data_IF_700540749391
#
_entry.id   IF_700540749391
#
_cell.length_a   1.000
_cell.length_b   1.000
_cell.length_c   1.000
_cell.angle_alpha   90.00
_cell.angle_beta   90.00
_cell.angle_gamma   90.00
#
_symmetry.space_group_name_H-M   'P 1'
#
loop_
_entity.id
_entity.type
_entity.pdbx_description
1 polymer ?
#
# COMPACT_ATOMS: atom_id res chain seq x y z
N UNK A 1 -13.56 -16.16 -21.41
CA UNK A 1 -12.08 -16.24 -21.39
C UNK A 1 -12.83 -14.66 -20.35
N UNK A 2 -12.23 -14.55 -18.94
CA UNK A 2 -12.49 -13.74 -18.25
C UNK A 2 -11.86 -12.53 -18.36
N UNK A 3 -13.04 -11.35 -18.84
CA UNK A 3 -12.04 -10.17 -19.33
C UNK A 3 -11.01 -9.77 -17.97
N UNK A 4 -9.70 -9.33 -17.93
CA UNK A 4 -8.72 -8.71 -17.31
C UNK A 4 -9.60 -7.40 -16.85
N UNK A 5 -10.50 -7.15 -15.91
CA UNK A 5 -10.84 -5.58 -15.43
C UNK A 5 -9.22 -4.65 -15.32
N UNK A 6 -8.46 -4.25 -16.47
CA UNK A 6 -8.32 -2.96 -16.43
C UNK A 6 -8.65 -2.03 -15.43
N UNK A 7 -7.79 -1.81 -14.19
CA UNK A 7 -8.10 -1.43 -13.25
C UNK A 7 -7.32 -0.57 -13.34
N UNK A 8 -8.14 0.88 -13.35
CA UNK A 8 -8.11 2.11 -13.87
C UNK A 8 -6.99 2.68 -13.06
N UNK A 9 -5.66 3.26 -13.64
CA UNK A 9 -5.16 3.74 -12.76
C UNK A 9 -5.14 4.83 -11.86
N UNK A 10 -4.76 4.19 -10.54
CA UNK A 10 -5.02 4.95 -9.23
C UNK A 10 -3.88 6.44 -9.48
N UNK A 11 -4.52 7.43 -8.97
CA UNK A 11 -4.53 8.91 -9.45
C UNK A 11 -2.89 8.64 -8.22
N UNK A 12 -2.01 9.52 -9.10
CA UNK A 12 -0.30 9.78 -7.88
C UNK A 12 -0.69 10.41 -7.07
N UNK A 13 -0.12 9.44 -6.10
CA UNK A 13 -0.17 9.87 -4.47
C UNK A 13 0.53 11.45 -4.77
N UNK A 14 0.74 12.46 -3.65
CA UNK A 14 1.51 13.31 -3.49
C UNK A 14 2.46 12.79 -2.32
N UNK A 15 4.05 13.14 -2.71
CA UNK A 15 5.13 12.83 -1.91
C UNK A 15 4.70 13.06 0.01
N UNK A 16 4.09 14.30 0.08
CA UNK A 16 3.67 14.35 1.51
C UNK A 16 2.58 12.89 2.32
N UNK A 17 1.98 13.28 1.11
CA UNK A 17 0.92 11.83 1.74
C UNK A 17 1.74 10.37 1.73
N UNK A 18 2.45 9.84 0.90
CA UNK A 18 2.93 8.80 0.84
C UNK A 18 4.26 9.07 2.12
N UNK A 19 4.64 9.91 2.53
CA UNK A 19 5.71 9.87 3.59
C UNK A 19 4.61 10.29 4.83
N UNK A 20 3.18 10.41 4.62
CA UNK A 20 2.55 10.46 6.40
C UNK A 20 2.19 9.12 6.43
N UNK A 21 1.60 8.63 5.07
CA UNK A 21 0.90 7.10 5.56
C UNK A 21 2.12 6.17 5.72
N UNK A 22 3.21 6.14 5.21
CA UNK A 22 4.51 5.06 6.01
C UNK A 22 4.88 5.52 6.78
N UNK A 23 5.19 6.74 7.33
CA UNK A 23 5.60 7.26 8.44
C UNK A 23 4.19 6.48 9.82
N UNK A 24 3.22 6.52 9.08
CA UNK A 24 1.95 6.30 10.08
C UNK A 24 2.33 4.73 10.38
N UNK A 25 2.47 3.96 9.47
CA UNK A 25 2.39 2.09 9.26
C UNK A 25 3.59 1.79 9.83
N UNK A 26 4.84 2.92 9.27
CA UNK A 26 6.33 2.24 10.20
C UNK A 26 5.91 2.25 11.95
N UNK A 27 5.56 3.12 12.59
CA UNK A 27 4.71 3.87 13.55
C UNK A 27 4.14 2.66 14.07
N UNK A 28 2.68 2.40 13.62
CA UNK A 28 2.31 1.14 14.10
C UNK A 28 3.07 -0.20 13.77
N UNK A 29 3.98 -0.34 13.11
CA UNK A 29 5.25 -1.96 12.94
C UNK A 29 6.01 -1.74 14.17
N UNK A 30 6.41 -0.74 14.49
CA UNK A 30 7.71 -0.75 15.39
C UNK A 30 6.35 -0.93 17.26
N UNK A 31 5.29 -0.85 17.32
CA UNK A 31 4.39 -0.07 18.22
C UNK A 31 4.91 0.97 19.21
N UNK A 32 4.79 2.11 17.97
CA UNK A 32 5.58 3.76 18.71
C UNK A 32 3.96 4.05 18.48
N UNK A 33 3.21 3.77 19.66
CA UNK A 33 1.96 4.93 19.85
C UNK A 33 2.17 5.68 19.54
N UNK A 34 3.45 6.85 20.15
CA UNK A 34 3.00 8.47 20.94
C UNK A 34 3.46 8.93 19.19
N UNK A 35 4.24 7.88 18.14
CA UNK A 35 4.34 8.57 16.90
C UNK A 35 3.23 8.52 15.89
N UNK A 36 3.25 7.12 16.35
CA UNK A 36 1.18 7.05 15.52
C UNK A 36 0.50 8.09 15.79
N UNK A 37 -0.08 8.68 16.64
CA UNK A 37 -0.98 9.28 17.49
C UNK A 37 -0.86 10.68 16.97
N UNK A 38 0.92 11.34 16.81
CA UNK A 38 1.15 12.38 16.28
C UNK A 38 1.39 12.85 14.97
N UNK A 39 0.99 11.74 13.66
CA UNK A 39 0.81 11.27 12.98
C UNK A 39 -0.62 11.13 11.99
N UNK A 40 -1.29 10.65 12.79
CA UNK A 40 -2.87 10.94 12.71
C UNK A 40 -3.51 12.42 12.84
N UNK A 41 -2.57 13.07 14.31
CA UNK A 41 -3.38 14.01 14.53
C UNK A 41 -2.57 15.22 13.31
N UNK A 42 -1.71 15.01 12.90
CA UNK A 42 -1.68 16.12 11.75
C UNK A 42 -2.75 15.55 10.30
N UNK A 43 -2.39 14.40 9.76
CA UNK A 43 -3.08 14.01 8.72
C UNK A 43 -4.65 14.36 8.52
N UNK A 44 -5.37 13.93 9.83
CA UNK A 44 -6.59 13.92 9.94
C UNK A 44 -7.18 12.66 9.71
N UNK A 45 -8.72 13.05 9.35
CA UNK A 45 -9.62 12.55 8.71
C UNK A 45 -8.83 11.65 7.07
N UNK A 46 -7.73 12.01 6.51
CA UNK A 46 -7.51 11.80 5.44
C UNK A 46 -6.76 10.80 5.49
N UNK A 47 -6.20 9.99 6.92
CA UNK A 47 -5.53 9.08 6.97
C UNK A 47 -5.39 7.65 6.41
N UNK A 48 -7.03 7.24 7.04
CA UNK A 48 -7.75 6.03 6.44
C UNK A 48 -7.86 6.02 4.50
N UNK A 49 -7.91 6.87 3.96
CA UNK A 49 -7.92 7.16 2.64
C UNK A 49 -6.41 7.08 1.86
N UNK A 50 -5.41 7.56 2.82
CA UNK A 50 -3.71 7.21 2.62
C UNK A 50 -3.58 5.79 2.92
N UNK A 51 -3.88 5.45 3.47
CA UNK A 51 -3.67 3.92 4.21
C UNK A 51 -4.41 3.18 3.10
N UNK A 52 -5.59 3.68 2.42
CA UNK A 52 -6.46 2.18 1.52
C UNK A 52 -5.61 2.53 0.30
N UNK A 53 -4.80 3.69 -0.34
CA UNK A 53 -4.10 3.88 -1.38
C UNK A 53 -3.00 3.42 -1.13
N UNK A 54 -2.45 3.40 0.03
CA UNK A 54 -1.08 2.33 0.16
C UNK A 54 -1.61 1.05 -0.26
N UNK A 55 -2.35 0.09 0.33
CA UNK A 55 -2.79 -0.84 0.50
C UNK A 55 -2.99 -1.04 -1.31
N UNK A 56 -3.62 -0.45 -1.83
CA UNK A 56 -4.19 -0.40 -3.32
C UNK A 56 -2.77 -0.49 -4.35
N UNK A 57 -1.25 -0.10 -3.83
CA UNK A 57 -0.39 0.38 -4.35
C UNK A 57 0.32 -0.93 -4.26
N UNK A 58 0.51 -1.60 -3.29
CA UNK A 58 1.04 -2.77 -2.05
C UNK A 58 0.61 -4.09 -2.79
N UNK A 59 -1.30 -4.39 -2.33
CA UNK A 59 -1.38 -6.04 -2.39
C UNK A 59 -1.96 -5.93 -4.43
N UNK A 60 -2.37 -4.86 -5.27
CA UNK A 60 -2.40 -5.27 -6.48
C UNK A 60 -1.39 -5.52 -7.64
N UNK A 61 -0.18 -4.69 -7.43
CA UNK A 61 0.82 -5.28 -8.55
C UNK A 61 1.50 -6.17 -7.56
N UNK A 62 1.84 -6.66 -6.01
CA UNK A 62 2.29 -7.78 -5.68
C UNK A 62 1.51 -9.23 -5.98
N UNK A 63 0.37 -9.16 -6.00
CA UNK A 63 -0.86 -10.18 -5.82
C UNK A 63 -0.69 -10.67 -7.65
N UNK A 64 -0.75 -9.41 -8.66
CA UNK A 64 -0.55 -9.71 -9.77
C UNK A 64 0.63 -10.13 -10.23
N UNK A 65 0.34 -11.72 -10.35
CA UNK A 65 1.57 -12.18 -11.17
C UNK A 65 2.04 -11.98 -12.48
N UNK A 66 2.78 -11.06 -12.88
CA UNK A 66 2.87 -11.00 -13.85
C UNK A 66 4.68 -11.37 -14.25
N UNK A 67 5.00 -12.79 -14.09
CA UNK A 67 5.69 -12.85 -14.44
C UNK A 67 5.87 -12.92 -16.16
N UNK A 68 6.32 -12.17 -16.69
CA UNK A 68 6.24 -11.75 -18.23
C UNK A 68 6.51 -13.05 -19.43
N UNK A 69 7.10 -14.17 -18.62
CA UNK A 69 7.97 -15.21 -19.53
C UNK A 69 7.10 -16.56 -19.16
N UNK A 70 6.21 -16.33 -18.36
CA UNK A 70 5.22 -17.54 -17.78
C UNK A 70 3.64 -17.52 -18.25
N UNK A 71 2.97 -18.75 -18.88
CA UNK A 71 1.60 -18.89 -19.42
C UNK A 71 1.20 -18.07 -17.56
N UNK A 72 -0.38 -17.28 -17.87
CA UNK A 72 -1.31 -17.66 -16.81
C UNK A 72 -1.82 -18.74 -16.40
N UNK A 73 -1.85 -18.97 -15.52
CA UNK A 73 -1.73 -20.06 -14.46
C UNK A 73 -3.28 -19.66 -13.76
N UNK A 74 -3.73 -21.16 -12.86
CA UNK A 74 -4.96 -21.09 -12.12
C UNK A 74 -4.26 -20.19 -10.65
N UNK A 75 -2.96 -20.47 -10.56
CA UNK A 75 -2.64 -19.90 -9.36
C UNK A 75 -2.39 -18.10 -9.01
N UNK A 76 -2.02 -17.58 -10.42
CA UNK A 76 -1.78 -16.62 -10.81
C UNK A 76 -3.03 -15.84 -10.99
N UNK A 77 -4.44 -16.67 -11.62
CA UNK A 77 -5.65 -15.91 -10.85
C UNK A 77 -6.02 -15.71 -9.49
N UNK A 78 -5.61 -16.69 -8.65
CA UNK A 78 -6.10 -16.86 -7.72
C UNK A 78 -5.23 -15.51 -6.81
N UNK A 79 -3.94 -15.57 -6.90
CA UNK A 79 -3.00 -14.47 -6.07
C UNK A 79 -4.10 -13.26 -6.36
N UNK A 80 -3.97 -12.79 -8.17
CA UNK A 80 -4.35 -11.52 -8.33
C UNK A 80 -5.92 -10.92 -7.58
N UNK A 81 -6.58 -12.68 -7.77
CA UNK A 81 -8.33 -12.07 -6.76
C UNK A 81 -7.93 -12.22 -5.28
N UNK A 82 -6.86 -12.82 -4.29
CA UNK A 82 -6.51 -12.46 -3.58
C UNK A 82 -6.05 -10.93 -2.76
N UNK A 83 -5.84 -10.07 -4.08
CA UNK A 83 -5.36 -9.09 -3.25
C UNK A 83 -6.62 -8.06 -3.35
N UNK A 84 -6.97 -7.93 -4.55
CA UNK A 84 -8.45 -7.19 -5.35
C UNK A 84 -9.42 -7.48 -3.70
N UNK A 85 -9.47 -9.19 -3.65
CA UNK A 85 -10.37 -9.22 -1.78
C UNK A 85 -9.76 -8.64 -0.95
N UNK A 86 -8.48 -8.88 -0.68
CA UNK A 86 -7.82 -7.86 0.67
C UNK A 86 -8.59 -6.75 0.58
N UNK A 87 -8.34 -5.76 -0.98
CA UNK A 87 -8.65 -4.07 -0.68
C UNK A 87 -10.11 -4.12 -0.78
N UNK A 88 -10.92 -5.12 -1.07
CA UNK A 88 -12.55 -5.24 -0.96
C UNK A 88 -12.48 -4.80 0.25
N UNK A 89 -12.21 -5.91 0.94
CA UNK A 89 -12.48 -5.91 2.60
C UNK A 89 -12.30 -4.86 3.41
N UNK A 90 -10.92 -3.93 3.28
CA UNK A 90 -10.59 -3.45 3.85
C UNK A 90 -11.22 -1.54 3.50
N UNK A 91 -11.91 -1.63 2.12
CA UNK A 91 -12.57 -0.52 1.55
C UNK A 91 -14.00 -0.32 2.68
N UNK A 92 -14.83 -1.61 2.42
CA UNK A 92 -16.33 -1.66 2.98
C UNK A 92 -16.36 -2.71 4.07
N UNK A 93 -15.62 -2.78 5.29
CA UNK A 93 -15.26 -2.98 6.29
C UNK A 93 -16.19 -2.55 7.31
N UNK A 94 -17.34 -1.61 6.61
CA UNK A 94 -17.87 -0.79 7.79
C UNK A 94 -18.28 -1.50 9.10
N UNK A 95 -17.72 -0.93 10.87
CA UNK A 95 -17.94 -1.96 11.41
C UNK A 95 -17.58 -2.66 11.86
N UNK A 96 -16.26 -3.24 11.11
CA UNK A 96 -14.98 -4.11 11.47
C UNK A 96 -13.81 -3.54 11.77
N UNK A 97 -13.40 -4.28 12.70
CA UNK A 97 -12.15 -3.86 12.96
C UNK A 97 -10.78 -3.34 11.93
N UNK A 98 -11.09 -3.93 10.66
CA UNK A 98 -10.03 -3.42 9.64
C UNK A 98 -10.40 -2.30 8.80
N UNK A 99 -11.07 -1.76 8.82
CA UNK A 99 -11.54 -0.82 7.98
C UNK A 99 -11.08 0.88 8.93
N UNK A 100 -10.47 0.98 9.42
CA UNK A 100 -9.83 2.19 10.57
C UNK A 100 -8.62 2.23 10.11
N UNK A 101 -7.70 3.27 10.63
CA UNK A 101 -6.34 3.30 10.45
C UNK A 101 -5.57 2.24 11.01
N UNK A 102 -5.28 2.32 12.23
CA UNK A 102 -4.99 1.31 12.78
C UNK A 102 -4.73 -0.21 11.89
N UNK A 103 -6.00 -0.57 11.54
CA UNK A 103 -6.63 -1.83 11.53
C UNK A 103 -5.71 -1.95 10.20
N UNK A 104 -5.95 -1.01 9.06
CA UNK A 104 -5.55 -0.95 7.74
C UNK A 104 -3.72 -1.11 7.90
N UNK A 105 -3.37 -0.40 8.68
CA UNK A 105 -1.93 -0.25 8.89
C UNK A 105 -1.41 -1.27 9.54
N UNK A 106 -1.81 -2.28 10.20
CA UNK A 106 -1.74 -3.54 10.68
C UNK A 106 -2.03 -5.11 9.45
N UNK A 107 -3.13 -4.66 8.56
CA UNK A 107 -2.77 -5.69 7.64
C UNK A 107 -1.99 -5.20 6.50
N UNK A 108 -1.80 -3.66 6.04
CA UNK A 108 -0.15 -3.71 5.22
C UNK A 108 0.78 -4.56 5.73
N UNK A 109 1.01 -4.05 6.87
CA UNK A 109 2.56 -4.90 7.66
C UNK A 109 2.44 -6.01 7.87
N UNK A 110 1.06 -7.17 8.61
CA UNK A 110 1.05 -8.31 7.93
C UNK A 110 1.09 -8.88 6.72
N UNK A 111 0.63 -8.18 5.64
CA UNK A 111 0.89 -8.68 4.28
C UNK A 111 2.30 -8.77 4.23
N UNK A 112 2.73 -7.17 4.54
CA UNK A 112 4.00 -7.36 4.63
C UNK A 112 5.27 -8.88 5.11
N UNK A 113 5.36 -8.78 5.94
CA UNK A 113 5.70 -9.85 6.88
C UNK A 113 5.47 -11.41 6.48
N UNK A 114 4.04 -11.58 5.79
CA UNK A 114 3.85 -13.10 5.64
C UNK A 114 4.14 -13.21 3.30
N UNK A 115 3.74 -12.08 3.19
CA UNK A 115 4.56 -11.83 1.68
C UNK A 115 5.76 -11.82 1.07
N UNK A 116 6.43 -10.97 1.63
CA UNK A 116 7.28 -9.51 1.26
C UNK A 116 8.94 -10.36 2.14
N UNK A 117 8.20 -10.24 3.15
CA UNK A 117 9.75 -10.89 3.54
C UNK A 117 9.89 -12.59 3.75
N UNK A 118 10.70 -13.08 2.89
CA UNK A 118 11.03 -14.03 2.91
C UNK A 118 11.54 -14.96 3.97
N UNK A 119 12.12 -15.92 4.29
CA UNK A 119 12.33 -16.17 5.69
C UNK A 119 13.23 -15.80 6.62
N UNK A 120 13.69 -14.43 6.50
CA UNK A 120 14.29 -13.66 7.14
C UNK A 120 14.77 -12.08 6.86
N UNK A 121 13.81 -11.63 6.33
CA UNK A 121 13.79 -10.03 5.85
C UNK A 121 13.09 -9.53 7.25
N UNK A 122 13.62 -8.35 7.04
CA UNK A 122 13.31 -7.28 7.97
C UNK A 122 12.34 -6.44 7.52
N UNK A 123 10.80 -6.53 8.55
CA UNK A 123 9.78 -6.08 7.92
C UNK A 123 10.07 -4.41 7.82
N UNK A 124 10.79 -3.85 8.43
CA UNK A 124 10.89 -2.69 8.20
C UNK A 124 11.76 -1.98 7.34
N UNK A 125 12.94 -2.56 7.00
CA UNK A 125 13.80 -2.56 5.48
C UNK A 125 12.69 -3.07 4.37
N UNK A 126 11.79 -3.74 4.33
CA UNK A 126 10.64 -3.53 3.40
C UNK A 126 10.04 -2.39 3.17
N UNK A 127 9.07 -1.87 4.27
CA UNK A 127 8.60 -1.07 4.60
C UNK A 127 9.07 0.66 3.88
N UNK A 128 10.50 0.46 4.58
CA UNK A 128 11.42 1.92 4.21
C UNK A 128 11.73 1.88 2.47
N UNK A 129 11.95 0.38 1.98
CA UNK A 129 11.66 0.42 0.08
C UNK A 129 10.38 0.74 -0.42
N UNK A 130 9.50 0.26 0.29
CA UNK A 130 8.18 0.76 -0.63
C UNK A 130 7.73 1.76 -0.32
N UNK A 131 8.19 2.53 0.61
CA UNK A 131 8.06 3.75 0.81
C UNK A 131 9.17 4.81 -0.52
N UNK A 132 10.09 3.99 -0.82
CA UNK A 132 11.16 4.83 -1.34
C UNK A 132 10.96 4.45 -3.09
N UNK A 133 10.33 3.75 -2.89
CA UNK A 133 9.30 2.79 -4.72
C UNK A 133 8.64 4.27 -4.66
N UNK A 134 7.38 4.00 -3.64
CA UNK A 134 6.49 4.88 -4.00
C UNK A 134 6.42 6.41 -4.13
N UNK A 135 7.96 6.89 -3.33
CA UNK A 135 8.11 8.39 -3.24
C UNK A 135 8.52 9.16 -4.90
N UNK A 136 9.23 7.91 -5.16
CA UNK A 136 9.66 7.90 -6.59
C UNK A 136 8.76 8.14 -7.77
N UNK A 137 8.37 6.94 -7.54
CA UNK A 137 6.56 7.35 -8.32
C UNK A 137 6.01 8.35 -8.51
N UNK A 138 5.80 8.96 -6.97
CA UNK A 138 4.82 10.06 -6.72
C UNK A 138 5.76 11.85 -7.67
N UNK A 139 6.93 11.83 -7.01
CA UNK A 139 7.52 12.60 -8.15
C UNK A 139 8.23 12.65 -9.88
N UNK A 140 8.16 11.36 -9.91
CA UNK A 140 8.01 11.27 -11.32
C UNK A 140 6.74 12.21 -11.77
N UNK A 141 5.64 11.32 -11.45
CA UNK A 141 4.25 12.06 -11.39
C UNK A 141 4.00 13.32 -11.05
N UNK A 142 4.58 13.90 -10.67
CA UNK A 142 4.67 15.19 -10.14
C UNK A 142 6.00 16.33 -10.45
N UNK A 143 6.39 16.52 -11.77
CA UNK A 143 7.73 17.03 -12.04
C UNK A 143 7.45 18.47 -11.68
N UNK A 144 8.22 19.02 -10.89
CA UNK A 144 8.54 20.42 -10.22
C UNK A 144 8.40 21.01 -11.71
N UNK A 145 7.67 22.25 -12.03
CA UNK A 145 7.98 22.87 -13.49
C UNK A 145 8.80 23.15 -13.23
N UNK A 146 10.32 22.80 -13.76
CA UNK A 146 11.37 23.76 -14.08
C UNK A 146 10.76 25.10 -15.00
N UNK A 147 10.39 26.15 -14.13
CA UNK A 147 10.67 27.48 -15.29
C UNK A 147 11.52 27.68 -15.43
N UNK A 148 12.01 27.71 -16.88
CA UNK A 148 13.15 28.03 -17.57
C UNK A 148 13.39 29.28 -17.84
N UNK A 149 13.73 29.83 -17.34
CA UNK A 149 14.14 31.66 -17.35
C UNK A 149 15.54 31.48 -18.12
#
# INVERSE_FOLDING_TARGET
MPENTVTTPLAPMAPDDIASAFAYIRAMQAGDIDTACAVIEDTGIEMRRLLLDVAARIFIPITAVDDRDEEPCAHSFLAAALGRLLLEVLCHGDGACLAFPPGIAQTIVRFTENILTEEHGDVADVLRQLEAVGMEQAMEAHPVRRTIV
#
